data_IF_208538841805
#
_entry.id   IF_208538841805
#
_cell.length_a   1.000
_cell.length_b   1.000
_cell.length_c   1.000
_cell.angle_alpha   90.00
_cell.angle_beta   90.00
_cell.angle_gamma   90.00
#
_symmetry.space_group_name_H-M   'P 1'
#
loop_
_entity.id
_entity.type
_entity.pdbx_description
1 polymer ?
#
# COMPACT_ATOMS: atom_id res chain seq x y z
N UNK A 1 16.98 16.95 -16.16
CA UNK A 1 16.20 15.97 -16.60
C UNK A 1 14.65 15.53 -16.19
N UNK A 2 13.53 16.01 -16.42
CA UNK A 2 12.57 15.21 -15.76
C UNK A 2 12.38 13.60 -15.76
N UNK A 3 12.19 13.19 -14.78
CA UNK A 3 12.09 11.33 -14.77
C UNK A 3 11.33 10.89 -15.02
N UNK A 4 11.13 9.73 -15.86
CA UNK A 4 9.64 9.19 -16.22
C UNK A 4 8.25 8.92 -14.90
N UNK A 5 7.36 9.26 -15.39
CA UNK A 5 6.47 8.77 -14.45
C UNK A 5 7.00 7.31 -13.86
N UNK A 6 6.52 7.20 -12.81
CA UNK A 6 6.77 5.64 -12.50
C UNK A 6 5.22 4.56 -13.54
N UNK A 7 5.61 3.31 -13.87
CA UNK A 7 4.75 2.04 -14.08
C UNK A 7 3.38 2.01 -13.38
N UNK A 8 2.54 1.78 -13.72
CA UNK A 8 1.34 1.52 -12.98
C UNK A 8 1.07 -0.11 -13.39
N UNK A 9 0.81 -0.45 -12.49
CA UNK A 9 0.82 -2.40 -12.51
C UNK A 9 -0.43 -2.22 -13.62
N UNK A 10 -0.09 -3.29 -14.53
CA UNK A 10 -1.19 -4.04 -15.50
C UNK A 10 -2.07 -4.93 -14.79
N UNK A 11 -3.24 -4.85 -15.70
CA UNK A 11 -4.28 -5.74 -15.08
C UNK A 11 -4.01 -7.08 -14.50
N UNK A 12 -3.10 -7.56 -15.39
CA UNK A 12 -2.90 -9.23 -15.36
C UNK A 12 -2.35 -9.26 -13.98
N UNK A 13 -1.47 -8.16 -13.42
CA UNK A 13 -0.21 -8.50 -12.44
C UNK A 13 -0.74 -9.18 -11.02
N UNK A 14 -2.40 -8.70 -11.03
CA UNK A 14 -3.04 -9.06 -9.54
C UNK A 14 -3.98 -9.89 -9.42
N UNK A 15 -3.96 -10.51 -10.49
CA UNK A 15 -5.41 -12.09 -10.69
C UNK A 15 -4.59 -12.91 -8.93
N UNK A 16 -5.54 -12.77 -8.30
CA UNK A 16 -4.94 -13.67 -6.81
C UNK A 16 -4.71 -15.07 -7.63
N UNK A 17 -5.07 -15.84 -8.73
CA UNK A 17 -4.03 -16.91 -9.67
C UNK A 17 -3.35 -16.48 -10.54
N UNK A 18 -2.26 -14.94 -10.24
CA UNK A 18 -1.44 -14.94 -11.58
C UNK A 18 -0.19 -15.91 -11.33
N UNK A 19 -0.11 -16.64 -12.66
CA UNK A 19 0.84 -17.57 -12.67
C UNK A 19 2.49 -16.83 -12.64
N UNK A 20 2.55 -17.41 -10.95
CA UNK A 20 4.24 -17.30 -10.54
C UNK A 20 5.15 -17.55 -11.48
N UNK A 21 5.59 -16.26 -12.49
CA UNK A 21 6.57 -16.37 -13.16
C UNK A 21 8.18 -16.29 -12.31
N UNK A 22 9.09 -17.38 -13.08
CA UNK A 22 10.55 -17.31 -12.56
C UNK A 22 10.71 -15.80 -11.88
N UNK A 23 10.95 -14.95 -13.32
CA UNK A 23 10.91 -13.59 -12.74
C UNK A 23 10.47 -13.01 -11.89
N UNK A 24 9.09 -13.24 -11.09
CA UNK A 24 8.55 -12.90 -9.85
C UNK A 24 9.23 -13.84 -8.62
N UNK A 25 9.74 -14.88 -8.48
CA UNK A 25 10.30 -15.27 -7.75
C UNK A 25 11.48 -15.05 -7.71
N UNK A 26 12.35 -14.44 -8.35
CA UNK A 26 13.51 -14.10 -8.48
C UNK A 26 13.58 -12.45 -7.42
N UNK A 27 12.61 -11.38 -8.07
CA UNK A 27 12.04 -10.40 -8.03
C UNK A 27 12.14 -10.12 -6.23
N UNK A 28 10.97 -11.20 -5.61
CA UNK A 28 10.96 -11.75 -4.14
C UNK A 28 12.23 -12.39 -3.50
N UNK A 29 13.03 -13.48 -4.18
CA UNK A 29 14.46 -13.59 -3.22
C UNK A 29 15.48 -12.37 -3.09
N UNK A 30 15.72 -11.34 -4.27
CA UNK A 30 16.03 -10.31 -3.49
C UNK A 30 15.35 -9.70 -3.09
N UNK A 31 14.40 -9.35 -2.94
CA UNK A 31 13.91 -8.07 -1.57
C UNK A 31 13.91 -9.00 -0.42
N UNK A 32 14.00 -10.44 -0.28
CA UNK A 32 14.61 -10.94 1.07
C UNK A 32 15.57 -10.45 1.42
N UNK A 33 16.82 -10.95 0.35
CA UNK A 33 18.11 -10.77 0.47
C UNK A 33 18.14 -9.55 0.83
N UNK A 34 18.02 -8.18 -0.08
CA UNK A 34 17.95 -6.79 0.80
C UNK A 34 17.49 -6.32 1.97
N UNK A 35 16.38 -7.25 2.22
CA UNK A 35 15.97 -6.78 3.63
C UNK A 35 16.52 -7.27 4.91
N UNK A 36 17.20 -8.28 4.88
CA UNK A 36 18.17 -9.31 5.58
C UNK A 36 19.72 -8.04 6.05
N UNK A 37 19.62 -8.06 4.59
CA UNK A 37 21.10 -7.17 4.40
C UNK A 37 20.68 -5.55 5.36
N UNK A 38 19.70 -4.89 5.00
CA UNK A 38 19.24 -3.84 5.43
C UNK A 38 18.92 -4.04 7.26
N UNK A 39 18.98 -5.29 7.91
CA UNK A 39 18.30 -5.05 9.23
C UNK A 39 19.89 -5.53 9.62
N UNK A 40 20.81 -6.70 9.20
CA UNK A 40 22.45 -6.47 9.67
C UNK A 40 23.40 -5.31 9.43
N UNK A 41 23.00 -4.91 8.53
CA UNK A 41 23.70 -3.18 8.37
C UNK A 41 22.97 -2.12 9.20
N UNK A 42 21.84 -2.01 9.39
CA UNK A 42 21.15 -0.78 9.97
C UNK A 42 21.26 -1.14 11.39
N UNK A 43 21.43 -2.81 12.02
CA UNK A 43 21.57 -2.82 13.61
C UNK A 43 22.89 -2.68 13.65
N UNK A 44 23.91 -2.69 12.74
CA UNK A 44 25.45 -2.50 12.85
C UNK A 44 25.63 -0.69 12.91
N UNK A 45 24.93 -0.15 12.40
CA UNK A 45 25.30 1.35 11.77
C UNK A 45 25.08 2.36 13.00
N UNK A 46 23.76 1.79 13.52
CA UNK A 46 23.17 2.58 14.58
C UNK A 46 23.03 2.19 15.98
N UNK A 47 23.82 2.16 16.48
CA UNK A 47 24.04 1.88 18.14
C UNK A 47 23.38 3.14 18.85
N UNK A 48 23.48 4.66 18.29
CA UNK A 48 23.20 5.44 18.82
C UNK A 48 21.72 6.42 18.56
N UNK A 49 21.09 5.68 17.56
CA UNK A 49 19.58 6.28 17.82
C UNK A 49 18.56 5.19 19.03
N UNK A 50 18.70 6.11 20.54
CA UNK A 50 18.07 5.61 21.48
C UNK A 50 16.04 5.09 21.30
N UNK A 51 16.06 5.04 20.02
CA UNK A 51 14.60 5.23 19.50
C UNK A 51 14.36 4.24 19.18
N UNK A 52 14.20 2.44 19.36
CA UNK A 52 13.75 1.60 18.66
C UNK A 52 12.91 1.97 17.58
N UNK A 53 11.67 2.76 17.79
CA UNK A 53 11.07 2.85 16.72
C UNK A 53 11.79 3.28 15.28
N UNK A 54 12.70 3.73 15.37
CA UNK A 54 13.29 4.29 14.02
C UNK A 54 14.32 3.50 13.18
N UNK A 55 14.46 2.05 14.46
CA UNK A 55 15.51 1.31 13.48
C UNK A 55 14.24 0.50 12.80
N UNK A 56 13.51 0.03 13.22
CA UNK A 56 11.71 -0.68 12.20
C UNK A 56 11.55 -0.35 10.96
N UNK A 57 11.63 1.46 10.80
CA UNK A 57 10.82 2.09 10.04
C UNK A 57 11.95 1.39 8.61
N UNK A 58 12.86 2.16 8.99
CA UNK A 58 13.86 1.99 7.76
C UNK A 58 14.48 0.05 7.22
N UNK A 59 14.41 -0.83 8.47
CA UNK A 59 14.33 -2.13 8.18
C UNK A 59 13.50 -2.95 7.61
N UNK A 60 12.28 -2.37 7.62
CA UNK A 60 11.16 -2.90 6.89
C UNK A 60 10.71 -2.12 5.16
N UNK A 61 11.48 -1.74 4.73
CA UNK A 61 11.32 -1.02 3.64
C UNK A 61 10.92 -1.68 2.30
N UNK A 62 12.12 -2.92 2.23
CA UNK A 62 11.99 -3.81 0.54
C UNK A 62 10.79 -4.77 1.25
N UNK A 63 10.04 -4.78 2.71
CA UNK A 63 9.35 -5.90 2.94
C UNK A 63 7.93 -4.90 2.15
N UNK A 64 7.50 -3.65 2.78
CA UNK A 64 6.46 -2.72 2.75
C UNK A 64 6.43 -2.52 0.77
N UNK A 65 7.61 -2.28 0.28
CA UNK A 65 7.67 -2.58 -1.25
C UNK A 65 7.11 -3.43 -1.87
N UNK A 66 7.47 -4.59 -1.64
CA UNK A 66 7.07 -6.41 -1.72
C UNK A 66 5.48 -6.30 -1.86
N UNK A 67 5.27 -5.96 -0.57
CA UNK A 67 3.62 -6.07 -0.52
C UNK A 67 2.81 -4.78 -1.49
N UNK A 68 3.22 -3.87 -1.53
CA UNK A 68 3.09 -3.30 -2.75
C UNK A 68 2.96 -3.21 -4.15
N UNK A 69 3.83 -4.28 -4.46
CA UNK A 69 4.21 -4.57 -6.21
C UNK A 69 3.36 -5.91 -6.26
N UNK A 70 3.79 -6.73 -4.99
CA UNK A 70 3.40 -8.43 -5.48
C UNK A 70 2.18 -8.42 -4.49
N UNK A 71 1.70 -7.90 -4.28
CA UNK A 71 0.20 -8.32 -3.00
C UNK A 71 0.30 -8.96 -1.56
N UNK A 72 -0.47 -8.52 -0.44
CA UNK A 72 -0.77 -8.60 0.46
C UNK A 72 0.18 -9.87 1.34
N UNK A 73 -0.31 -11.33 0.55
CA UNK A 73 0.46 -12.59 1.20
C UNK A 73 1.91 -12.94 1.03
N UNK A 74 2.41 -12.15 -0.58
CA UNK A 74 3.95 -12.02 -0.90
C UNK A 74 4.55 -11.31 -0.03
N UNK A 75 3.94 -10.21 0.44
CA UNK A 75 4.44 -8.69 1.44
C UNK A 75 4.23 -9.36 2.89
N UNK A 76 3.56 -10.38 3.06
CA UNK A 76 3.53 -11.08 4.24
C UNK A 76 4.42 -12.18 4.35
N UNK A 77 4.85 -12.74 3.49
CA UNK A 77 5.67 -13.91 3.30
C UNK A 77 7.25 -13.18 3.43
N UNK A 78 7.25 -12.35 2.46
CA UNK A 78 8.81 -11.59 2.35
C UNK A 78 9.27 -11.12 3.29
N UNK A 79 8.55 -10.46 4.78
CA UNK A 79 8.35 -10.10 5.92
C UNK A 79 9.08 -10.80 6.86
N UNK A 80 7.85 -11.83 7.04
CA UNK A 80 7.76 -13.03 7.89
C UNK A 80 9.50 -14.15 7.81
N UNK A 81 9.89 -14.51 6.44
CA UNK A 81 10.79 -14.89 6.21
C UNK A 81 12.12 -14.10 6.45
N UNK A 82 12.05 -12.89 6.04
CA UNK A 82 13.13 -11.80 6.19
C UNK A 82 13.98 -11.29 7.42
N UNK A 83 13.04 -11.83 8.79
CA UNK A 83 12.72 -11.27 10.04
C UNK A 83 13.90 -12.89 10.34
N UNK A 84 12.63 -13.67 10.07
CA UNK A 84 14.03 -15.23 10.64
C UNK A 84 15.00 -15.16 10.27
N UNK A 85 15.03 -15.06 8.52
CA UNK A 85 16.36 -15.53 8.48
C UNK A 85 17.63 -13.73 9.19
N UNK A 86 17.24 -13.19 9.14
CA UNK A 86 17.62 -11.75 10.10
C UNK A 86 18.28 -12.39 11.77
N UNK A 87 17.72 -13.10 12.20
CA UNK A 87 17.86 -13.86 13.62
C UNK A 87 18.94 -14.63 13.39
N UNK A 88 19.73 -15.23 12.46
CA UNK A 88 20.81 -15.86 12.20
C UNK A 88 21.71 -14.81 12.41
N UNK A 89 22.06 -13.88 11.44
CA UNK A 89 22.67 -13.04 12.03
C UNK A 89 22.93 -12.13 13.22
N UNK A 90 21.69 -11.81 13.42
CA UNK A 90 21.49 -10.59 14.98
C UNK A 90 20.65 -10.94 15.55
N UNK A 91 21.05 -11.73 16.55
CA UNK A 91 19.97 -12.50 17.67
C UNK A 91 19.71 -11.69 18.30
N UNK A 92 18.50 -11.08 18.81
CA UNK A 92 18.14 -9.78 19.71
C UNK A 92 18.01 -10.64 21.10
N UNK A 93 18.00 -9.88 21.80
CA UNK A 93 19.01 -10.20 23.13
C UNK A 93 17.22 -11.12 23.97
N UNK A 94 15.78 -10.54 23.40
CA UNK A 94 14.59 -11.60 23.43
C UNK A 94 14.12 -11.85 22.52
N UNK A 95 14.08 -12.63 21.44
CA UNK A 95 13.14 -12.92 20.72
C UNK A 95 11.44 -13.38 20.93
N UNK A 96 10.71 -12.62 19.89
CA UNK A 96 9.23 -13.18 20.52
C UNK A 96 8.45 -13.26 18.69
N UNK A 97 7.94 -14.30 18.89
CA UNK A 97 6.87 -14.38 17.12
C UNK A 97 6.28 -13.16 16.83
N UNK A 98 6.17 -12.63 17.83
CA UNK A 98 5.34 -10.91 17.65
C UNK A 98 6.03 -9.92 16.50
N UNK A 99 7.53 -9.81 17.17
CA UNK A 99 8.49 -8.78 15.93
C UNK A 99 8.43 -9.47 14.84
N UNK A 100 8.55 -10.92 14.15
CA UNK A 100 8.50 -11.79 12.81
C UNK A 100 6.58 -11.25 12.61
N UNK A 101 5.48 -11.15 13.27
CA UNK A 101 4.43 -10.99 13.17
C UNK A 101 4.52 -9.42 12.64
N UNK A 102 5.12 -8.46 13.18
CA UNK A 102 4.90 -7.10 13.06
C UNK A 102 5.67 -6.69 11.58
N UNK A 103 6.48 -7.51 11.49
CA UNK A 103 7.43 -7.71 9.98
C UNK A 103 6.92 -7.89 8.72
N UNK A 104 5.77 -9.04 8.97
CA UNK A 104 5.22 -9.91 8.41
C UNK A 104 4.23 -8.65 8.06
N UNK A 105 3.42 -7.96 9.21
CA UNK A 105 2.20 -7.13 9.12
C UNK A 105 2.51 -5.95 7.90
N UNK A 106 3.76 -5.65 8.20
CA UNK A 106 4.39 -4.47 7.29
C UNK A 106 3.86 -4.30 5.71
N UNK A 107 4.72 -5.87 5.41
CA UNK A 107 4.09 -6.61 4.12
C UNK A 107 2.67 -6.59 3.67
N UNK A 108 1.70 -7.27 4.34
CA UNK A 108 0.74 -7.28 4.21
C UNK A 108 0.01 -6.18 4.03
N UNK A 109 0.03 -5.33 5.20
CA UNK A 109 -1.42 -4.26 5.01
C UNK A 109 -0.32 -2.71 3.78
N UNK A 110 0.71 -3.14 3.57
CA UNK A 110 1.28 -2.63 1.91
C UNK A 110 0.67 -3.11 1.11
N UNK A 111 0.65 -4.31 0.86
CA UNK A 111 -0.23 -5.26 -0.50
C UNK A 111 -1.52 -5.10 -0.21
N UNK A 112 -2.60 -4.79 1.04
CA UNK A 112 -3.88 -4.62 1.10
C UNK A 112 -4.27 -3.45 0.26
N UNK A 113 -3.52 -2.25 0.90
CA UNK A 113 -3.99 -0.96 0.46
C UNK A 113 -3.39 -0.52 -1.03
N UNK A 114 -2.28 -1.03 -1.71
CA UNK A 114 -1.37 -1.42 -2.82
C UNK A 114 -2.70 -1.76 -3.92
N UNK A 115 -2.88 -3.33 -3.43
CA UNK A 115 -4.10 -3.71 -4.41
C UNK A 115 -5.47 -2.64 -4.41
N UNK A 116 -6.13 -2.41 -3.50
CA UNK A 116 -7.13 -1.38 -2.84
C UNK A 116 -6.94 -0.45 -4.15
N UNK A 117 -5.66 0.32 -4.09
CA UNK A 117 -5.65 1.76 -4.47
C UNK A 117 -5.17 1.39 -6.76
N UNK A 118 -4.20 0.37 -6.48
CA UNK A 118 -3.80 -0.02 -7.85
C UNK A 118 -4.35 -0.50 -8.26
N UNK A 119 -4.60 -1.62 -8.55
CA UNK A 119 -6.07 -2.66 -8.92
C UNK A 119 -7.09 -2.39 -8.61
N UNK A 120 -8.03 -2.29 -7.75
CA UNK A 120 -8.99 -2.57 -7.74
C UNK A 120 -9.82 -0.81 -7.71
N UNK A 121 -9.70 0.50 -7.10
CA UNK A 121 -10.07 1.44 -7.68
C UNK A 121 -9.44 1.52 -9.36
N UNK A 122 -8.06 1.31 -9.89
CA UNK A 122 -7.91 1.59 -11.05
C UNK A 122 -9.27 1.47 -12.45
N UNK A 123 -9.18 -0.43 -11.92
CA UNK A 123 -10.42 -1.71 -12.50
C UNK A 123 -11.73 -0.47 -12.85
N UNK A 124 -12.53 -0.33 -11.23
CA UNK A 124 -13.80 0.27 -11.61
C UNK A 124 -13.75 1.64 -11.57
N UNK A 125 -12.73 2.18 -11.77
CA UNK A 125 -13.06 4.10 -12.23
C UNK A 125 -11.92 4.60 -13.09
N UNK A 126 -10.88 3.44 -13.59
CA UNK A 126 -9.72 3.76 -14.68
C UNK A 126 -10.47 3.24 -16.45
N UNK A 127 -11.97 3.34 -16.23
CA UNK A 127 -12.24 2.96 -17.41
C UNK A 127 -12.11 1.70 -18.34
N UNK A 128 -11.25 0.63 -17.60
CA UNK A 128 -11.04 -0.77 -17.95
C UNK A 128 -12.24 -1.63 -17.63
N UNK A 129 -13.22 -1.41 -16.75
CA UNK A 129 -14.77 -1.97 -16.28
C UNK A 129 -15.65 -2.12 -17.48
N UNK A 130 -15.67 -0.65 -18.06
CA UNK A 130 -16.42 0.17 -18.74
C UNK A 130 -15.88 -0.81 -20.45
N UNK A 131 -14.87 -0.69 -20.82
CA UNK A 131 -14.14 -1.41 -21.59
C UNK A 131 -15.02 -2.62 -21.54
N UNK A 132 -14.79 -3.87 -20.71
CA UNK A 132 -15.21 -5.08 -20.41
C UNK A 132 -16.40 -5.23 -20.53
N UNK A 133 -17.29 -4.64 -20.18
CA UNK A 133 -18.77 -4.36 -20.08
C UNK A 133 -19.27 -4.60 -21.59
N UNK A 134 -18.89 -3.79 -22.24
CA UNK A 134 -19.02 -2.96 -23.95
C UNK A 134 -18.55 -4.60 -24.05
N UNK A 135 -17.34 -4.96 -24.13
CA UNK A 135 -16.68 -6.43 -24.64
C UNK A 135 -17.81 -7.61 -24.57
N UNK A 136 -18.40 -7.66 -23.40
CA UNK A 136 -20.03 -8.58 -23.34
C UNK A 136 -20.82 -8.48 -23.31
N UNK A 137 -20.94 -7.25 -23.87
CA UNK A 137 -22.33 -6.91 -24.58
C UNK A 137 -22.01 -6.97 -26.25
N UNK A 138 -21.23 -6.66 -26.53
CA UNK A 138 -20.75 -6.87 -28.45
C UNK A 138 -20.25 -8.77 -28.38
N UNK A 139 -20.08 -9.43 -27.59
CA UNK A 139 -19.96 -10.97 -27.61
C UNK A 139 -21.66 -11.75 -27.51
N UNK A 140 -22.39 -10.86 -26.94
CA UNK A 140 -23.79 -11.59 -26.73
C UNK A 140 -24.61 -10.82 -28.06
N UNK A 141 -24.04 -9.95 -28.67
CA UNK A 141 -24.57 -9.48 -29.91
C UNK A 141 -24.00 -9.99 -31.40
N UNK A 142 -23.32 -10.71 -31.00
CA UNK A 142 -21.93 -11.40 -32.05
C UNK A 142 -23.31 -12.91 -31.95
N UNK A 143 -23.57 -13.25 -31.25
CA UNK A 143 -23.74 -14.95 -30.89
C UNK A 143 -25.24 -14.34 -31.61
N UNK A 144 -25.99 -13.32 -31.27
CA UNK A 144 -27.17 -12.97 -31.76
C UNK A 144 -27.41 -12.92 -33.17
N UNK A 145 -25.95 -11.82 -33.75
CA UNK A 145 -25.76 -11.93 -35.39
C UNK A 145 -25.90 -13.28 -35.91
N UNK A 146 -25.16 -13.95 -35.82
CA UNK A 146 -24.44 -14.97 -35.91
C UNK A 146 -25.91 -15.97 -36.32
N UNK A 147 -26.59 -16.38 -35.14
CA UNK A 147 -28.06 -16.73 -35.49
C UNK A 147 -29.08 -16.15 -36.30
N UNK A 148 -29.34 -15.08 -36.33
CA UNK A 148 -30.18 -13.80 -37.76
C UNK A 148 -29.70 -14.38 -38.88
N UNK A 149 -27.94 -14.23 -39.14
CA UNK A 149 -27.63 -14.79 -40.42
C UNK A 149 -27.98 -16.03 -41.12
N UNK A 150 -27.89 -17.10 -40.40
CA UNK A 150 -28.22 -18.52 -40.32
C UNK A 150 -29.76 -18.76 -40.47
N UNK A 151 -30.48 -17.52 -39.80
CA UNK A 151 -32.03 -17.59 -40.12
C UNK A 151 -32.75 -17.05 -41.83
N UNK A 152 -31.54 -15.94 -42.50
CA UNK A 152 -31.20 -15.88 -43.15
C UNK A 152 -32.48 -14.37 -43.14
N UNK A 153 -32.56 -14.19 -42.11
CA UNK A 153 -33.19 -12.54 -41.63
C UNK A 153 -32.40 -11.36 -41.33
N UNK A 154 -32.20 -11.02 -42.66
CA UNK A 154 -30.63 -9.73 -42.77
C UNK A 154 -31.68 -8.86 -41.96
N UNK A 155 -32.18 -8.20 -42.42
CA UNK A 155 -32.86 -6.75 -42.03
C UNK A 155 -32.67 -6.61 -40.41
N UNK A 156 -33.09 -7.89 -39.81
CA UNK A 156 -32.35 -8.26 -37.95
C UNK A 156 -31.09 -8.23 -37.71
N UNK A 157 -30.49 -9.09 -38.86
CA UNK A 157 -28.93 -8.98 -38.54
C UNK A 157 -28.22 -7.76 -38.70
N UNK A 158 -28.38 -6.64 -39.69
CA UNK A 158 -28.02 -5.31 -39.98
C UNK A 158 -28.42 -4.66 -38.58
N UNK A 159 -29.78 -4.90 -37.91
CA UNK A 159 -29.69 -3.73 -36.64
C UNK A 159 -28.81 -4.19 -35.59
N UNK A 160 -28.63 -5.67 -35.45
CA UNK A 160 -27.75 -6.37 -34.60
C UNK A 160 -26.18 -5.74 -34.77
N UNK A 161 -25.66 -5.36 -36.54
CA UNK A 161 -24.79 -5.15 -36.47
C UNK A 161 -24.65 -3.72 -36.47
N UNK A 162 -25.42 -3.00 -36.45
CA UNK A 162 -25.01 -0.80 -36.25
C UNK A 162 -25.37 -1.01 -34.60
N UNK A 163 -25.57 -2.25 -33.64
CA UNK A 163 -25.10 -2.16 -32.44
C UNK A 163 -23.91 -2.33 -31.41
N UNK A 164 -23.43 -3.30 -32.37
CA UNK A 164 -21.99 -3.61 -32.76
C UNK A 164 -21.55 -2.67 -32.42
N UNK A 165 -21.62 -2.07 -33.90
CA UNK A 165 -20.78 -0.90 -34.02
C UNK A 165 -20.98 0.22 -33.11
N UNK A 166 -21.87 0.57 -32.63
CA UNK A 166 -22.24 1.62 -31.80
C UNK A 166 -21.45 1.22 -30.51
N UNK A 167 -21.32 -0.37 -29.82
CA UNK A 167 -20.57 -0.27 -29.02
C UNK A 167 -19.21 -0.37 -28.83
N UNK A 168 -18.58 -0.76 -30.16
CA UNK A 168 -16.91 -0.65 -30.08
C UNK A 168 -16.59 1.08 -30.21
N UNK A 169 -17.29 1.94 -31.04
CA UNK A 169 -17.16 3.32 -30.78
C UNK A 169 -17.00 3.52 -29.70
N UNK A 170 -18.21 3.25 -28.80
CA UNK A 170 -18.36 3.73 -27.33
C UNK A 170 -16.94 3.01 -26.56
N UNK A 171 -16.28 2.22 -26.80
CA UNK A 171 -14.85 1.64 -26.65
C UNK A 171 -13.82 2.17 -26.61
N UNK A 172 -13.98 2.90 -28.24
CA UNK A 172 -12.95 3.49 -28.91
C UNK A 172 -13.04 5.37 -27.58
N UNK A 173 -14.12 6.26 -28.05
CA UNK A 173 -14.44 6.83 -26.73
C UNK A 173 -13.68 6.59 -25.77
N UNK A 174 -13.73 6.05 -24.96
CA UNK A 174 -13.54 5.84 -23.34
C UNK A 174 -11.69 5.43 -23.29
N UNK A 175 -11.51 4.83 -24.65
CA UNK A 175 -10.33 4.62 -24.52
C UNK A 175 -9.62 6.33 -24.78
N UNK A 176 -10.01 7.05 -25.80
CA UNK A 176 -9.47 8.33 -26.36
C UNK A 176 -9.82 9.40 -25.76
N UNK A 177 -10.87 9.93 -24.43
CA UNK A 177 -11.30 10.67 -23.76
C UNK A 177 -10.83 10.29 -22.74
N UNK A 178 -10.14 9.39 -21.79
CA UNK A 178 -9.42 9.60 -21.23
C UNK A 178 -10.58 9.30 -19.54
N UNK A 179 -10.57 8.24 -18.85
CA UNK A 179 -11.76 8.43 -17.69
C UNK A 179 -10.60 8.83 -16.13
N UNK A 180 -9.33 9.19 -16.73
CA UNK A 180 -8.23 9.12 -15.53
C UNK A 180 -8.90 10.61 -14.38
N UNK A 181 -9.14 11.67 -15.02
CA UNK A 181 -9.65 12.91 -13.78
C UNK A 181 -10.74 11.84 -13.27
N UNK A 182 -11.42 10.89 -13.44
CA UNK A 182 -12.72 10.18 -12.49
C UNK A 182 -11.98 9.29 -11.21
N UNK A 183 -10.91 8.48 -11.86
CA UNK A 183 -10.17 7.91 -11.12
C UNK A 183 -9.38 8.75 -10.03
N UNK A 184 -8.49 10.16 -10.56
CA UNK A 184 -7.99 10.96 -9.74
C UNK A 184 -8.76 11.45 -8.67
N UNK A 185 -10.02 11.78 -8.83
CA UNK A 185 -10.80 12.32 -7.86
C UNK A 185 -11.51 11.69 -6.43
N UNK A 186 -12.02 9.87 -7.44
CA UNK A 186 -12.18 8.86 -6.80
C UNK A 186 -11.07 8.79 -5.19
N UNK A 187 -10.01 8.59 -5.72
CA UNK A 187 -8.07 8.38 -5.27
C UNK A 187 -8.53 9.35 -4.28
N UNK A 188 -8.57 10.66 -4.51
CA UNK A 188 -8.85 11.37 -3.68
C UNK A 188 -9.91 11.47 -2.17
N UNK A 189 -10.82 11.13 -2.51
CA UNK A 189 -11.95 11.03 -1.80
C UNK A 189 -11.71 10.24 -0.73
N UNK A 190 -11.73 8.58 -1.36
CA UNK A 190 -10.93 7.58 -0.61
C UNK A 190 -9.91 7.88 0.51
N UNK A 191 -9.00 8.28 -0.18
CA UNK A 191 -7.50 8.45 0.36
C UNK A 191 -8.08 9.92 1.69
N UNK A 192 -9.09 10.59 1.33
CA UNK A 192 -9.46 11.66 2.67
C UNK A 192 -10.01 10.82 3.76
N UNK A 193 -11.68 10.24 3.21
CA UNK A 193 -12.22 9.04 4.34
C UNK A 193 -10.64 8.38 5.12
N UNK A 194 -10.33 7.43 4.18
CA UNK A 194 -9.26 6.80 5.02
C UNK A 194 -8.74 7.02 5.88
N UNK A 195 -7.65 8.80 5.76
CA UNK A 195 -7.12 9.39 6.52
C UNK A 195 -7.69 10.29 7.85
N UNK A 196 -9.15 10.63 7.88
CA UNK A 196 -10.16 10.85 8.49
C UNK A 196 -10.36 9.38 9.71
N UNK A 197 -10.41 8.65 8.86
CA UNK A 197 -10.81 7.30 10.40
C UNK A 197 -9.55 7.23 10.76
N UNK A 198 -8.34 7.24 10.63
CA UNK A 198 -7.15 6.84 11.52
C UNK A 198 -7.18 8.24 12.25
N UNK A 199 -7.47 9.51 11.98
CA UNK A 199 -7.66 10.34 12.67
C UNK A 199 -8.44 10.29 13.98
N UNK A 200 -9.88 10.15 13.56
CA UNK A 200 -10.74 9.57 14.48
C UNK A 200 -10.11 8.20 15.70
N UNK A 201 -9.46 7.26 15.02
CA UNK A 201 -8.99 6.40 15.71
C UNK A 201 -8.46 6.54 16.84
N UNK A 202 -6.98 7.47 16.51
CA UNK A 202 -5.69 7.98 17.39
C UNK A 202 -6.71 8.77 18.13
N UNK A 203 -7.28 9.38 17.70
CA UNK A 203 -8.22 10.63 18.81
C UNK A 203 -9.21 9.48 19.89
N UNK A 204 -9.28 8.38 19.55
CA UNK A 204 -10.48 7.42 20.58
C UNK A 204 -9.23 6.81 21.31
N UNK A 205 -8.37 6.25 20.96
CA UNK A 205 -6.96 5.54 21.67
C UNK A 205 -6.79 6.29 22.57
N UNK A 206 -5.65 7.53 22.34
CA UNK A 206 -5.57 8.48 23.17
C UNK A 206 -6.08 9.53 23.94
N UNK A 207 -7.08 10.03 23.15
CA UNK A 207 -7.84 10.79 23.80
C UNK A 207 -8.87 10.20 24.83
N UNK A 208 -9.47 8.90 24.35
CA UNK A 208 -9.88 8.34 26.09
C UNK A 208 -9.71 6.99 26.27
N UNK A 209 -9.10 6.07 25.95
CA UNK A 209 -8.48 5.19 26.22
C UNK A 209 -7.40 4.95 27.38
N UNK A 210 -5.94 5.94 26.93
CA UNK A 210 -4.88 5.74 27.53
C UNK A 210 -5.13 6.45 28.70
N UNK A 211 -5.05 6.34 30.04
CA UNK A 211 -4.92 6.80 31.27
C UNK A 211 -4.04 7.91 31.62
N UNK A 212 -4.19 8.87 32.14
CA UNK A 212 -3.15 10.16 32.48
C UNK A 212 -1.81 10.07 33.24
N UNK A 213 -2.08 8.65 33.59
CA UNK A 213 -0.38 8.50 34.38
C UNK A 213 0.26 7.92 33.55
N UNK A 214 -0.09 7.24 32.25
CA UNK A 214 1.44 7.19 31.04
C UNK A 214 1.64 8.12 30.43
N UNK A 215 1.32 9.51 30.57
CA UNK A 215 1.91 10.58 30.39
C UNK A 215 2.99 10.92 31.06
N UNK A 216 2.84 10.98 32.46
CA UNK A 216 4.47 11.35 33.58
C UNK A 216 5.26 11.08 33.70
N UNK A 217 5.75 9.62 32.82
CA UNK A 217 7.48 9.39 32.38
C UNK A 217 7.70 9.63 31.72
N UNK A 218 6.73 9.85 30.36
CA UNK A 218 7.04 10.28 28.74
C UNK A 218 7.80 11.80 28.41
N UNK A 219 8.23 11.53 27.59
CA UNK A 219 8.95 12.83 27.11
C UNK A 219 8.04 14.35 26.80
N UNK A 220 6.71 13.82 26.52
CA UNK A 220 6.01 14.69 26.41
C UNK A 220 4.65 14.38 27.46
N UNK A 221 4.52 15.40 28.76
CA UNK A 221 3.29 14.82 29.49
C UNK A 221 1.92 15.23 29.82
N UNK A 222 1.85 15.90 28.63
CA UNK A 222 0.45 15.94 28.38
C UNK A 222 -0.15 15.57 27.22
N UNK A 223 -1.17 14.84 27.62
CA UNK A 223 -1.84 13.88 26.65
C UNK A 223 -2.18 14.69 25.64
N UNK A 224 -3.03 15.99 26.05
CA UNK A 224 -3.62 16.72 24.80
C UNK A 224 -2.72 17.16 23.35
N UNK A 225 -1.67 17.52 24.32
CA UNK A 225 -0.16 18.16 23.18
C UNK A 225 0.34 16.46 22.29
N UNK A 226 0.53 15.77 23.15
CA UNK A 226 0.31 14.10 22.51
C UNK A 226 -0.61 14.05 21.18
N UNK A 227 -1.49 13.87 21.34
CA UNK A 227 -2.82 13.92 20.36
C UNK A 227 -2.63 14.80 19.64
N UNK A 228 -2.80 16.24 19.71
CA UNK A 228 -2.46 17.24 19.30
C UNK A 228 -1.26 17.17 17.70
N UNK A 229 0.11 16.83 18.35
CA UNK A 229 0.81 16.20 17.78
C UNK A 229 0.80 15.32 16.51
N UNK A 230 0.04 13.87 16.84
CA UNK A 230 -0.56 13.04 15.87
C UNK A 230 -0.95 13.09 15.35
N UNK A 231 -2.15 13.92 15.30
CA UNK A 231 -3.37 14.61 14.42
C UNK A 231 -2.59 15.37 13.44
N UNK A 232 -2.23 16.21 13.74
CA UNK A 232 -0.89 17.17 12.98
C UNK A 232 0.05 16.38 11.92
N UNK A 233 0.65 15.42 12.29
CA UNK A 233 1.08 14.22 11.40
C UNK A 233 0.49 14.10 10.18
N UNK A 234 -0.82 13.10 10.87
CA UNK A 234 -1.76 12.54 9.87
C UNK A 234 -2.02 13.75 8.68
N UNK A 235 -2.85 15.06 9.69
CA UNK A 235 -3.28 16.30 9.07
C UNK A 235 -2.48 16.94 7.76
N UNK A 236 -1.52 16.27 8.15
CA UNK A 236 -0.45 17.16 7.42
C UNK A 236 -0.03 16.27 5.86
N UNK A 237 -0.34 15.20 6.31
CA UNK A 237 -0.62 14.02 4.75
C UNK A 237 -2.14 14.36 4.32
N UNK A 238 -3.04 14.48 4.75
CA UNK A 238 -4.13 14.60 4.12
C UNK A 238 -3.90 15.87 3.42
N UNK A 239 -3.62 17.32 3.90
CA UNK A 239 -3.23 18.07 3.16
C UNK A 239 -2.76 18.55 2.05
N UNK A 240 -1.29 16.52 1.84
CA UNK A 240 -0.02 16.97 0.90
C UNK A 240 -1.29 15.88 0.17
N UNK A 241 -2.03 15.51 0.20
CA UNK A 241 -2.93 14.81 -0.54
C UNK A 241 -3.95 15.89 -1.24
N UNK A 242 -4.41 16.34 -0.77
CA UNK A 242 -5.42 17.21 -1.85
C UNK A 242 -4.56 18.37 -2.55
N UNK A 243 -3.38 18.54 -2.29
CA UNK A 243 -2.29 20.20 -3.18
C UNK A 243 -1.74 18.98 -4.08
N UNK A 244 -1.34 17.93 -3.63
CA UNK A 244 -1.00 16.72 -4.99
C UNK A 244 -1.83 16.15 -5.72
N UNK A 245 -2.76 16.54 -5.94
CA UNK A 245 -3.98 16.62 -6.72
C UNK A 245 -4.11 17.28 -7.89
N UNK A 246 -3.51 18.44 -7.59
CA UNK A 246 -3.72 19.69 -8.64
C UNK A 246 -1.98 19.74 -9.20
N UNK A 247 -0.42 19.30 -8.16
CA UNK A 247 0.57 19.59 -8.48
C UNK A 247 1.18 18.43 -9.15
N UNK A 248 0.98 17.24 -8.95
CA UNK A 248 1.53 16.06 -9.39
C UNK A 248 0.89 15.52 -10.41
N UNK A 249 1.59 14.93 -11.56
CA UNK A 249 1.20 14.24 -12.87
C UNK A 249 -0.06 13.03 -12.34
N UNK A 250 -0.43 12.82 -13.27
CA UNK A 250 -2.02 12.01 -13.02
C UNK A 250 -1.01 10.50 -12.14
N UNK A 251 0.15 10.05 -12.93
CA UNK A 251 0.57 8.56 -12.39
C UNK A 251 1.67 8.95 -11.32
N UNK A 252 2.03 10.01 -11.39
CA UNK A 252 2.78 10.10 -9.59
C UNK A 252 1.73 10.20 -8.59
N UNK A 253 0.50 10.81 -8.71
CA UNK A 253 -0.29 10.74 -7.85
C UNK A 253 -1.15 9.80 -7.40
N UNK A 254 -1.12 8.92 -8.49
CA UNK A 254 -1.90 7.41 -8.58
C UNK A 254 -0.94 6.69 -7.60
N UNK A 255 0.48 7.01 -7.31
CA UNK A 255 1.68 5.80 -6.85
C UNK A 255 1.90 6.21 -5.39
N UNK A 256 1.95 7.82 -5.38
CA UNK A 256 1.96 8.47 -4.16
C UNK A 256 0.64 8.37 -3.14
N UNK A 257 -0.45 8.14 -3.31
CA UNK A 257 -1.29 8.65 -2.72
C UNK A 257 -1.47 6.95 -1.51
N UNK A 258 -1.84 5.74 -2.54
CA UNK A 258 -1.47 4.58 -1.83
C UNK A 258 -0.15 4.64 -0.32
N UNK A 259 0.78 4.85 -1.05
CA UNK A 259 1.69 4.99 -0.25
C UNK A 259 1.42 5.72 1.17
N UNK A 260 0.69 6.76 0.73
CA UNK A 260 0.48 7.53 1.79
C UNK A 260 -0.44 7.34 3.13
N UNK A 261 -1.29 7.03 2.26
CA UNK A 261 -2.67 6.15 3.13
C UNK A 261 -1.88 5.00 3.91
N UNK A 262 -1.25 3.85 2.91
CA UNK A 262 -0.57 2.69 3.73
C UNK A 262 0.31 3.30 4.94
N UNK A 263 1.40 4.25 4.56
CA UNK A 263 2.10 4.61 6.08
C UNK A 263 1.25 4.84 7.19
N UNK A 264 0.18 5.83 7.07
CA UNK A 264 -0.49 6.01 8.16
C UNK A 264 -1.15 4.55 8.93
N UNK A 265 -1.58 3.77 7.77
CA UNK A 265 -2.40 2.72 8.61
C UNK A 265 -0.99 1.67 9.48
N UNK A 266 0.05 1.48 8.64
CA UNK A 266 1.12 0.80 9.03
C UNK A 266 1.26 1.13 10.09
N UNK A 267 1.57 2.32 10.95
CA UNK A 267 2.26 3.20 12.27
C UNK A 267 0.90 2.77 13.28
N UNK A 268 -0.62 2.60 12.71
CA UNK A 268 -1.87 1.86 13.54
C UNK A 268 -1.57 1.03 14.14
N UNK A 269 -0.79 -0.42 13.06
CA UNK A 269 -0.61 -1.45 13.27
C UNK A 269 0.09 -1.60 14.16
N UNK A 270 1.50 -1.72 13.51
CA UNK A 270 2.85 -1.80 14.02
C UNK A 270 2.94 -1.57 15.27
N UNK A 271 2.59 -0.06 15.77
CA UNK A 271 2.74 0.13 17.15
C UNK A 271 2.22 -0.90 18.62
N UNK A 272 1.13 -1.11 18.22
CA UNK A 272 0.60 -2.01 19.21
C UNK A 272 1.21 -3.44 19.44
N UNK A 273 1.49 -3.87 18.24
CA UNK A 273 2.11 -5.27 18.18
C UNK A 273 3.74 -5.60 18.57
N UNK A 274 4.07 -4.19 18.95
CA UNK A 274 5.54 -3.68 18.92
C UNK A 274 5.67 -3.77 20.05
N UNK A 275 4.69 -2.69 21.26
CA UNK A 275 4.66 -2.41 22.24
C UNK A 275 4.11 -3.71 23.25
N UNK A 276 3.02 -4.79 22.50
CA UNK A 276 3.30 -6.44 23.20
C UNK A 276 4.57 -6.98 23.36
N UNK A 277 5.13 -7.12 22.05
CA UNK A 277 6.47 -7.66 21.47
C UNK A 277 7.73 -7.29 22.53
N UNK A 278 7.90 -6.08 23.13
CA UNK A 278 9.07 -5.33 23.85
C UNK A 278 8.18 -5.56 25.67
N UNK A 279 7.34 -5.53 25.40
CA UNK A 279 6.70 -5.41 27.04
C UNK A 279 6.92 -7.27 27.27
N UNK A 280 6.71 -8.21 26.56
CA UNK A 280 6.88 -9.39 27.46
C UNK A 280 8.26 -10.10 26.89
N UNK A 281 9.16 -9.62 25.83
CA UNK A 281 10.62 -9.56 25.66
C UNK A 281 11.66 -8.85 27.00
N UNK A 282 11.54 -7.82 27.34
CA UNK A 282 11.92 -7.46 28.56
C UNK A 282 12.00 -7.14 29.61
N UNK A 283 10.76 -7.38 29.46
CA UNK A 283 10.12 -7.98 31.35
C UNK A 283 9.62 -7.21 31.96
N UNK A 284 8.16 -6.89 32.29
CA UNK A 284 7.42 -6.28 33.46
C UNK A 284 6.30 -7.61 33.86
N UNK A 285 5.62 -8.17 32.70
CA UNK A 285 4.56 -9.10 32.84
C UNK A 285 3.29 -8.21 33.17
N UNK A 286 2.95 -7.36 33.32
CA UNK A 286 2.07 -6.40 33.50
C UNK A 286 1.33 -5.47 32.11
N UNK A 287 0.00 -6.23 32.14
CA UNK A 287 -0.41 -5.23 31.09
C UNK A 287 -1.17 -3.81 31.26
N UNK A 288 -0.77 -3.79 32.51
CA UNK A 288 -0.97 -2.04 32.61
C UNK A 288 0.37 -0.65 31.97
N UNK A 289 0.99 -1.43 32.10
CA UNK A 289 2.33 -0.80 30.98
C UNK A 289 2.04 -0.76 29.31
N UNK A 290 1.38 -1.61 28.57
CA UNK A 290 1.41 -1.68 27.44
C UNK A 290 1.41 -0.50 26.85
N UNK A 291 0.10 0.45 27.27
CA UNK A 291 -0.34 2.04 26.86
C UNK A 291 0.88 2.99 27.02
N UNK A 292 2.02 2.74 28.21
CA UNK A 292 2.52 3.66 28.23
C UNK A 292 3.71 3.73 26.67
N UNK A 293 4.31 2.23 26.73
CA UNK A 293 5.28 1.78 25.65
C UNK A 293 4.27 2.38 24.38
N UNK A 294 2.91 2.34 24.24
CA UNK A 294 2.51 2.69 23.00
C UNK A 294 2.78 4.59 22.44
N UNK A 295 2.80 5.37 24.20
CA UNK A 295 2.66 6.46 23.96
C UNK A 295 3.98 7.04 23.93
N UNK A 296 5.36 5.92 24.15
CA UNK A 296 6.39 6.69 22.91
C UNK A 296 6.82 6.29 21.75
N UNK A 297 5.97 4.88 21.62
CA UNK A 297 6.20 4.27 19.90
C UNK A 297 5.70 6.00 19.09
N UNK A 298 4.42 6.32 19.55
CA UNK A 298 3.96 7.26 19.01
C UNK A 298 3.77 8.61 18.73
N UNK A 299 4.91 9.15 19.30
CA UNK A 299 5.57 10.37 19.29
C UNK A 299 6.38 11.13 18.62
N UNK A 300 6.93 9.34 17.57
CA UNK A 300 8.28 9.64 16.48
C UNK A 300 7.28 9.21 15.65
N UNK A 301 5.71 8.81 15.38
CA UNK A 301 5.01 8.84 13.76
C UNK A 301 4.89 9.94 13.30
N UNK A 302 4.65 11.02 13.69
CA UNK A 302 4.44 12.13 11.97
C UNK A 302 5.80 11.66 11.29
N UNK A 303 7.03 12.14 12.02
CA UNK A 303 8.43 11.96 10.97
C UNK A 303 8.80 10.79 10.61
N UNK A 304 8.28 9.70 10.90
CA UNK A 304 8.62 8.54 10.71
C UNK A 304 8.04 8.41 9.13
N UNK A 305 6.47 9.17 9.53
CA UNK A 305 5.46 8.68 8.28
C UNK A 305 6.04 9.55 7.17
N UNK A 306 6.76 10.53 7.22
CA UNK A 306 7.14 11.51 6.07
C UNK A 306 8.43 10.89 5.33
N UNK A 307 9.07 10.33 6.41
CA UNK A 307 10.48 9.65 5.86
C UNK A 307 9.98 8.41 5.11
N UNK A 308 9.26 7.47 5.74
CA UNK A 308 8.97 6.42 4.85
C UNK A 308 8.40 6.36 3.24
N UNK A 309 7.38 7.75 3.47
CA UNK A 309 6.50 7.95 2.26
C UNK A 309 7.58 8.54 0.91
N UNK A 310 8.79 9.34 1.50
CA UNK A 310 9.62 9.68 0.66
C UNK A 310 10.34 8.51 0.00
N UNK A 311 11.00 7.88 0.52
CA UNK A 311 11.66 6.26 0.80
C UNK A 311 10.92 5.39 -0.23
N UNK A 312 10.08 5.02 0.37
CA UNK A 312 9.26 4.28 -0.64
C UNK A 312 8.59 4.58 -1.78
N UNK A 313 8.36 6.04 -2.08
CA UNK A 313 7.88 6.39 -3.36
C UNK A 313 9.07 6.39 -4.26
N UNK A 314 10.35 6.38 -3.41
CA UNK A 314 11.76 6.45 -5.05
C UNK A 314 12.52 5.15 -4.73
N UNK A 315 11.70 4.45 -3.95
CA UNK A 315 12.23 3.23 -4.16
C UNK A 315 11.29 2.38 -4.86
N UNK A 316 10.23 2.51 -4.51
CA UNK A 316 8.92 1.44 -5.48
C UNK A 316 9.58 2.50 -7.08
N UNK A 317 9.87 3.88 -7.35
CA UNK A 317 9.33 4.07 -8.95
C UNK A 317 10.73 3.48 -9.77
N UNK A 318 11.90 2.93 -8.83
CA UNK A 318 12.68 2.34 -9.56
C UNK A 318 12.75 0.53 -9.93
N UNK A 319 11.86 0.08 -8.94
CA UNK A 319 11.99 -1.73 -8.57
C UNK A 319 10.50 -1.52 -9.45
N UNK A 320 9.29 -0.82 -9.46
CA UNK A 320 8.76 -1.27 -10.61
C UNK A 320 8.74 -0.98 -11.87
N UNK A 321 9.50 -0.04 -12.36
CA UNK A 321 10.31 0.36 -13.72
C UNK A 321 10.96 -1.12 -14.21
N UNK A 322 11.65 -1.81 -13.41
CA UNK A 322 12.18 -2.93 -13.69
C UNK A 322 11.41 -4.26 -13.99
N UNK A 323 10.59 -4.31 -12.96
CA UNK A 323 9.22 -5.40 -12.86
C UNK A 323 8.47 -5.31 -13.74
N UNK A 324 8.48 -4.26 -13.91
CA UNK A 324 7.06 -4.50 -15.73
C UNK A 324 7.86 -3.82 -16.66
N UNK A 325 8.96 -3.64 -16.89
CA UNK A 325 10.04 -3.28 -18.37
C UNK A 325 9.15 -3.53 -19.67
N UNK A 326 9.11 -5.24 -19.67
CA UNK A 326 8.69 -5.84 -20.36
C UNK A 326 7.07 -6.30 -20.11
N UNK A 327 6.42 -5.81 -19.63
CA UNK A 327 4.87 -6.68 -19.31
C UNK A 327 4.09 -6.29 -20.85
N UNK A 328 4.87 -5.35 -21.05
CA UNK A 328 4.44 -4.74 -22.76
C UNK A 328 4.70 -5.47 -24.42
N UNK A 329 5.83 -6.11 -23.86
CA UNK A 329 6.64 -6.78 -24.60
C UNK A 329 5.65 -8.58 -25.20
N UNK A 330 4.75 -8.49 -25.25
CA UNK A 330 4.57 -10.06 -25.54
C UNK A 330 5.22 -10.82 -26.54
N UNK A 331 6.11 -11.65 -26.50
CA UNK A 331 6.49 -12.64 -27.72
C UNK A 331 5.22 -13.37 -28.14
#
# INVERSE_FOLDING_TARGET
>A
MKRKPPILPAKSSHRISNKWTIRKMVFVAILIAISVTFTIVGSQIVPFISIASFKFSFIGLPVKISGLIFGPFIGFFVGSISDLLSLLFVPPGGWHILYTLATGMNGFVAGVIGWFFLVYLKYYFGGEFRIENYYAKIYKLNVQYEKYIQLNKINKAEKVLNKIIFYDNKIQNVKNAGTMTALLNINLIISIIMMLSVIIFISIIIGIQVDSKAFVENLIKNRWITLAFMISGTSSMTIFIIVARFKLSPSRYLIAVPIIVMSAFLELINIPILSIADNISLGSGTVDKILDWIVSHVLMSPVKIWFNLLVIYYSYSVISSLVFKNQNLSY
#
